data_IF_388045746677
#
_entry.id   IF_388045746677
#
_cell.length_a   1.000
_cell.length_b   1.000
_cell.length_c   1.000
_cell.angle_alpha   90.00
_cell.angle_beta   90.00
_cell.angle_gamma   90.00
#
_symmetry.space_group_name_H-M   'P 1'
#
loop_
_entity.id
_entity.type
_entity.pdbx_description
1 polymer ?
#
# COMPACT_ATOMS: atom_id res chain seq x y z
N UNK A 1 -1.65 11.74 -0.75
CA UNK A 1 -2.85 12.33 0.51
C UNK A 1 -1.56 12.46 1.90
N UNK A 2 -0.79 11.70 2.16
CA UNK A 2 0.17 11.39 3.23
C UNK A 2 0.16 12.73 3.74
N UNK A 3 0.78 13.41 3.47
CA UNK A 3 1.18 14.74 3.18
C UNK A 3 0.17 16.02 3.52
N UNK A 4 -0.84 15.82 2.59
CA UNK A 4 -2.15 16.68 2.96
C UNK A 4 -2.78 17.02 4.41
N UNK A 5 -2.65 15.66 5.06
CA UNK A 5 -3.29 16.17 6.65
C UNK A 5 -2.39 16.81 7.56
N UNK A 6 -1.16 16.68 7.20
CA UNK A 6 -0.31 17.52 8.46
C UNK A 6 -0.05 19.07 7.60
N UNK A 7 -0.63 19.16 6.48
CA UNK A 7 -0.73 20.61 5.82
C UNK A 7 -1.83 20.91 5.79
N UNK A 8 -2.90 20.28 6.00
CA UNK A 8 -3.83 21.27 5.78
C UNK A 8 -4.86 21.42 7.05
N UNK A 9 -4.63 20.74 8.30
CA UNK A 9 -5.04 20.07 9.11
C UNK A 9 -3.65 21.01 10.49
N UNK A 10 -2.90 21.26 10.26
CA UNK A 10 -1.83 21.76 10.51
C UNK A 10 -1.50 20.88 12.13
N UNK A 11 -1.95 19.73 11.90
CA UNK A 11 -1.55 18.41 12.75
C UNK A 11 -0.08 18.51 12.84
N UNK A 12 0.45 17.95 13.96
CA UNK A 12 2.03 17.37 13.97
C UNK A 12 1.48 16.14 13.40
N UNK A 13 2.38 15.22 12.44
CA UNK A 13 2.85 13.86 11.96
C UNK A 13 2.00 13.02 12.90
N UNK A 14 2.83 13.26 13.98
CA UNK A 14 2.60 11.92 15.62
C UNK A 14 0.39 12.35 15.62
N UNK A 15 0.45 13.46 15.26
CA UNK A 15 -1.05 13.58 15.73
C UNK A 15 -2.03 13.02 13.91
N UNK A 16 -1.42 12.82 13.03
CA UNK A 16 -1.71 12.68 11.81
C UNK A 16 -1.91 11.11 11.97
N UNK A 17 -0.90 10.48 12.49
CA UNK A 17 -0.67 9.04 12.67
C UNK A 17 -1.75 7.94 13.53
N UNK A 18 -1.99 9.70 14.82
CA UNK A 18 -2.93 8.92 15.63
C UNK A 18 -4.71 9.04 14.83
N UNK A 19 -4.60 9.90 14.13
CA UNK A 19 -5.78 10.54 13.55
C UNK A 19 -6.00 8.88 12.46
N UNK A 20 -5.02 8.98 11.74
CA UNK A 20 -5.23 7.71 10.86
C UNK A 20 -5.38 6.17 11.62
N UNK A 21 -4.92 6.06 12.67
CA UNK A 21 -5.01 4.83 13.36
C UNK A 21 -6.33 4.49 14.16
N UNK A 22 -6.93 5.81 14.08
CA UNK A 22 -8.33 5.89 14.41
C UNK A 22 -9.45 5.40 14.22
N UNK A 23 -9.17 6.16 12.68
CA UNK A 23 -10.05 5.84 11.55
C UNK A 23 -10.32 4.77 11.11
N UNK A 24 -8.92 3.86 11.18
CA UNK A 24 -8.22 2.55 10.73
C UNK A 24 -9.32 1.62 11.68
N UNK A 25 -9.13 2.12 13.28
CA UNK A 25 -10.11 0.65 13.72
C UNK A 25 -11.31 1.02 13.79
N UNK A 26 -12.07 1.96 13.35
CA UNK A 26 -13.28 2.03 13.30
C UNK A 26 -13.92 1.41 12.02
N UNK A 27 -12.96 1.91 10.78
CA UNK A 27 -13.26 0.29 9.78
C UNK A 27 -13.37 -0.39 10.03
N UNK A 28 -11.98 -1.46 10.72
CA UNK A 28 -12.13 -2.19 11.28
C UNK A 28 -12.97 -3.52 12.23
N UNK A 29 -13.36 -2.56 13.12
CA UNK A 29 -14.75 -2.57 13.72
C UNK A 29 -15.37 -2.57 13.36
N UNK A 30 -16.26 -1.88 12.19
CA UNK A 30 -17.29 -1.10 11.17
C UNK A 30 -17.63 -3.11 10.50
N UNK A 31 -16.25 -3.05 9.75
CA UNK A 31 -16.07 -4.76 8.97
C UNK A 31 -16.65 -6.02 9.74
N UNK A 32 -16.00 -6.08 10.97
CA UNK A 32 -16.31 -7.07 12.14
C UNK A 32 -17.56 -7.70 12.33
N UNK A 33 -18.46 -6.06 12.33
CA UNK A 33 -19.81 -6.21 12.68
C UNK A 33 -20.84 -6.43 11.49
N UNK A 34 -20.02 -6.10 10.49
CA UNK A 34 -20.52 -6.70 8.95
C UNK A 34 -20.46 -8.32 8.76
N UNK A 35 -21.25 -8.74 9.24
CA UNK A 35 -21.41 -10.44 8.94
C UNK A 35 -21.44 -10.84 7.21
N UNK A 36 -21.24 -10.02 6.36
CA UNK A 36 -20.83 -9.83 5.25
C UNK A 36 -19.40 -8.92 4.66
N UNK A 37 -18.48 -9.59 4.67
CA UNK A 37 -17.13 -8.72 4.71
C UNK A 37 -17.38 -7.68 3.43
N UNK A 38 -17.54 -6.44 4.17
CA UNK A 38 -17.66 -5.15 3.09
C UNK A 38 -16.78 -4.65 2.42
N UNK A 39 -16.10 -5.49 1.01
CA UNK A 39 -15.74 -4.66 -0.28
C UNK A 39 -15.30 -3.11 0.28
N UNK A 40 -16.54 -2.76 -0.24
CA UNK A 40 -15.79 -1.12 0.43
C UNK A 40 -14.87 -0.77 1.45
N UNK A 41 -15.50 -1.19 2.25
CA UNK A 41 -14.86 -1.03 3.88
C UNK A 41 -13.00 -1.32 3.55
N UNK A 42 -13.21 -2.58 2.79
CA UNK A 42 -11.48 -3.22 2.67
C UNK A 42 -10.98 -2.03 1.81
N UNK A 43 -11.24 -1.57 1.24
CA UNK A 43 -10.43 -0.38 0.04
C UNK A 43 -10.71 0.53 1.01
N UNK A 44 -11.43 0.95 1.97
CA UNK A 44 -11.17 2.16 2.46
C UNK A 44 -10.01 2.29 3.56
N UNK A 45 -10.35 0.72 4.10
CA UNK A 45 -8.75 0.24 4.83
C UNK A 45 -7.49 0.13 4.06
N UNK A 46 -7.55 0.17 3.16
CA UNK A 46 -6.17 -0.18 2.33
C UNK A 46 -6.15 1.66 2.46
N UNK A 47 -6.88 2.54 2.04
CA UNK A 47 -6.27 3.94 1.52
C UNK A 47 -5.73 4.49 2.96
N UNK A 48 -6.52 4.20 3.97
CA UNK A 48 -6.05 4.77 5.23
C UNK A 48 -4.73 3.78 5.34
N UNK A 49 -4.31 2.75 5.47
CA UNK A 49 -3.40 2.25 5.62
C UNK A 49 -1.79 2.95 4.65
N UNK A 50 -2.20 3.21 3.84
CA UNK A 50 -1.66 3.57 2.44
C UNK A 50 -1.14 5.36 3.03
N UNK A 51 -2.46 5.92 3.42
CA UNK A 51 -1.90 7.41 4.45
C UNK A 51 -1.20 7.26 5.19
N UNK A 52 -1.46 6.36 6.35
CA UNK A 52 -0.35 6.23 7.40
C UNK A 52 1.24 5.61 7.14
N UNK A 53 1.37 4.90 6.10
CA UNK A 53 2.22 4.56 5.54
C UNK A 53 3.21 5.96 4.60
N UNK A 54 2.72 6.33 4.06
CA UNK A 54 3.63 8.02 3.64
C UNK A 54 3.81 8.82 5.13
N UNK A 55 2.54 8.85 6.02
CA UNK A 55 3.29 9.48 7.24
C UNK A 55 4.51 8.95 7.88
N UNK A 56 4.32 7.64 8.04
CA UNK A 56 5.68 7.09 9.04
C UNK A 56 6.70 7.19 8.02
N UNK A 57 6.71 7.05 6.85
CA UNK A 57 8.35 7.37 6.16
C UNK A 57 8.65 8.86 6.11
N UNK A 58 8.04 10.04 6.33
CA UNK A 58 7.65 11.30 6.65
C UNK A 58 8.68 11.11 7.99
N UNK A 59 7.96 10.67 8.77
CA UNK A 59 8.47 10.56 10.07
C UNK A 59 9.84 10.52 10.08
N UNK A 60 10.07 8.94 9.54
CA UNK A 60 11.36 8.63 9.73
C UNK A 60 12.60 8.78 8.88
N UNK A 61 12.46 9.80 7.71
CA UNK A 61 13.42 10.19 7.37
C UNK A 61 13.60 11.82 7.34
N UNK A 62 12.41 12.54 7.15
CA UNK A 62 11.94 13.59 7.08
C UNK A 62 12.26 14.48 8.53
N UNK A 63 12.02 13.77 9.59
CA UNK A 63 11.88 14.36 11.08
C UNK A 63 12.49 13.66 12.00
N UNK A 64 13.35 12.33 11.57
CA UNK A 64 14.19 11.61 12.68
C UNK A 64 15.32 11.69 11.89
N UNK A 65 15.51 12.24 10.32
CA UNK A 65 16.92 12.30 10.14
C UNK A 65 17.14 10.91 10.10
N UNK A 66 16.94 10.28 9.82
CA UNK A 66 17.41 8.39 9.42
C UNK A 66 17.96 8.10 8.31
N UNK A 67 18.87 7.50 7.98
CA UNK A 67 19.71 7.01 6.64
C UNK A 67 18.60 6.36 5.54
N UNK A 68 18.35 6.92 4.22
CA UNK A 68 17.07 5.77 3.60
C UNK A 68 17.83 4.29 3.23
N UNK A 69 18.66 4.53 3.35
CA UNK A 69 19.41 2.97 3.34
C UNK A 69 18.65 1.85 4.08
N UNK A 70 19.31 2.85 5.42
CA UNK A 70 18.94 2.11 6.86
C UNK A 70 17.44 1.54 7.28
N UNK A 71 16.50 2.71 7.29
CA UNK A 71 15.59 2.53 7.14
C UNK A 71 14.96 1.12 6.45
N UNK A 72 15.14 1.24 4.67
CA UNK A 72 14.46 0.29 3.90
C UNK A 72 15.17 -1.09 4.33
N UNK A 73 16.38 -1.34 4.84
CA UNK A 73 16.59 -2.82 5.29
C UNK A 73 16.09 -2.82 6.76
N UNK A 74 15.93 -2.32 7.28
CA UNK A 74 15.19 -2.57 8.60
C UNK A 74 13.63 -2.67 8.35
N UNK A 75 13.06 -1.80 7.45
CA UNK A 75 11.96 -2.23 6.99
C UNK A 75 11.41 -3.69 5.92
N UNK A 76 12.32 -3.43 5.35
CA UNK A 76 12.67 -4.91 4.66
C UNK A 76 12.87 -6.32 5.91
N UNK A 77 13.89 -5.92 6.42
CA UNK A 77 13.90 -7.30 7.63
C UNK A 77 12.59 -7.50 8.47
N UNK A 78 12.29 -6.39 8.78
CA UNK A 78 10.53 -6.27 9.29
C UNK A 78 9.44 -7.30 8.55
N UNK A 79 9.22 -6.53 7.38
CA UNK A 79 8.45 -7.59 6.47
C UNK A 79 8.68 -8.80 6.34
N UNK A 80 10.03 -9.46 6.34
CA UNK A 80 10.39 -10.45 6.10
C UNK A 80 10.07 -11.49 7.12
N UNK A 81 9.79 -11.19 8.77
CA UNK A 81 10.05 -10.93 10.14
C UNK A 81 8.45 -11.34 9.88
N UNK A 82 7.44 -10.60 9.74
CA UNK A 82 5.87 -10.53 9.34
C UNK A 82 5.38 -11.49 8.69
N UNK A 83 6.21 -11.81 7.58
CA UNK A 83 5.84 -12.70 6.43
C UNK A 83 6.45 -14.25 6.89
N UNK A 84 7.08 -14.77 7.91
CA UNK A 84 8.00 -15.96 8.63
C UNK A 84 6.66 -15.87 9.55
N UNK A 85 5.91 -14.91 10.37
CA UNK A 85 5.15 -15.31 11.58
C UNK A 85 3.63 -15.75 10.58
N UNK A 86 3.25 -15.35 9.58
CA UNK A 86 2.35 -15.33 8.75
C UNK A 86 2.25 -17.01 8.53
N UNK A 87 3.11 -17.16 7.87
CA UNK A 87 3.52 -18.41 7.08
C UNK A 87 3.15 -19.48 8.36
N UNK A 88 3.57 -19.48 9.66
CA UNK A 88 3.51 -20.38 10.87
C UNK A 88 2.00 -20.11 10.95
N UNK A 89 1.28 -19.20 11.10
CA UNK A 89 -0.10 -18.99 11.30
C UNK A 89 -0.67 -19.27 10.15
N UNK A 90 -0.57 -19.58 9.45
CA UNK A 90 -1.77 -19.74 7.47
C UNK A 90 -1.80 -21.13 7.65
N UNK A 91 -3.10 -21.55 8.05
CA UNK A 91 -2.81 -22.74 7.29
C UNK A 91 -4.25 -23.32 7.35
N UNK A 92 -5.46 -21.72 6.97
CA UNK A 92 -6.68 -21.66 6.64
C UNK A 92 -6.66 -21.12 5.00
N UNK A 93 -7.81 -21.74 4.38
CA UNK A 93 -8.21 -21.14 2.71
C UNK A 93 -8.91 -19.82 2.56
N UNK A 94 -8.47 -19.61 1.56
CA UNK A 94 -9.15 -18.23 1.40
C UNK A 94 -10.87 -18.22 1.53
N UNK A 95 -11.75 -17.70 1.67
CA UNK A 95 -12.86 -17.45 1.56
C UNK A 95 -13.21 -16.54 0.91
N UNK A 96 -14.20 -16.42 -0.21
CA UNK A 96 -15.07 -15.35 -1.01
C UNK A 96 -13.88 -14.21 -1.92
N UNK A 97 -12.51 -14.46 -2.75
CA UNK A 97 -12.14 -13.99 -3.33
C UNK A 97 -11.03 -12.74 -2.37
N UNK A 98 -11.42 -12.53 -1.49
CA UNK A 98 -11.00 -11.48 -0.45
C UNK A 98 -9.57 -11.78 0.11
N UNK A 99 -8.58 -11.60 0.56
CA UNK A 99 -7.60 -12.07 1.67
C UNK A 99 -8.11 -11.96 2.88
N UNK A 100 -7.59 -12.90 3.76
CA UNK A 100 -8.17 -13.08 5.22
C UNK A 100 -7.50 -12.01 5.50
N UNK A 101 -8.19 -10.80 6.33
CA UNK A 101 -7.29 -9.74 6.92
C UNK A 101 -7.28 -9.59 8.36
N UNK A 102 -6.02 -10.41 9.13
CA UNK A 102 -5.42 -10.46 10.16
C UNK A 102 -4.67 -9.22 10.39
N UNK A 103 -4.72 -9.12 12.06
CA UNK A 103 -3.55 -8.00 12.25
C UNK A 103 -2.05 -8.35 11.87
N UNK A 104 -1.65 -9.29 11.45
CA UNK A 104 -0.31 -9.26 10.73
C UNK A 104 -0.70 -8.97 9.25
N UNK A 105 -1.42 -9.06 8.35
CA UNK A 105 -1.68 -9.03 7.23
C UNK A 105 -2.05 -7.32 6.99
N UNK A 106 -2.34 -6.59 7.88
CA UNK A 106 -2.47 -4.91 8.27
C UNK A 106 -1.20 -4.58 8.49
N UNK A 107 -0.27 -5.16 9.62
CA UNK A 107 1.15 -4.70 9.55
C UNK A 107 1.95 -5.21 8.66
N UNK A 108 1.55 -6.01 7.64
CA UNK A 108 2.88 -6.10 6.81
C UNK A 108 2.34 -5.34 5.10
N UNK A 109 0.76 -4.97 5.07
CA UNK A 109 0.46 -3.82 4.19
C UNK A 109 0.84 -2.57 4.54
N UNK A 110 0.93 -2.34 6.32
CA UNK A 110 1.60 -0.61 6.48
C UNK A 110 3.45 -1.13 6.03
N UNK A 111 3.90 -1.77 6.98
CA UNK A 111 5.42 -2.32 6.67
C UNK A 111 5.68 -2.07 5.44
N UNK A 112 5.26 -3.06 3.81
CA UNK A 112 5.31 -2.89 2.62
C UNK A 112 4.92 -1.95 2.08
N UNK A 113 3.91 -0.58 2.35
CA UNK A 113 3.56 0.43 2.18
C UNK A 113 4.59 1.18 2.33
N UNK A 114 5.20 1.24 3.60
CA UNK A 114 5.92 2.12 4.45
C UNK A 114 7.77 1.96 3.36
N UNK A 115 7.87 1.08 3.72
CA UNK A 115 9.32 0.37 2.27
C UNK A 115 9.02 1.51 1.11
N UNK A 116 7.78 0.57 0.32
CA UNK A 116 7.89 1.22 -1.11
C UNK A 116 7.36 2.90 -1.12
N UNK A 117 7.03 3.30 0.10
CA UNK A 117 7.36 5.12 -0.19
C UNK A 117 9.03 5.44 0.07
N UNK A 118 9.69 4.63 1.32
CA UNK A 118 10.89 4.88 1.62
C UNK A 118 11.97 4.66 -0.06
N UNK A 119 11.62 3.89 -0.71
CA UNK A 119 12.16 3.13 -1.89
C UNK A 119 12.02 4.26 -2.77
N UNK A 120 11.39 4.61 -2.70
CA UNK A 120 10.55 5.94 -3.77
C UNK A 120 11.14 7.13 -3.96
N UNK A 121 10.94 7.98 -2.26
CA UNK A 121 11.80 8.75 -1.99
C UNK A 121 13.56 8.78 -2.41
N UNK A 122 13.94 7.52 -1.53
CA UNK A 122 15.49 7.28 -1.64
C UNK A 122 15.60 7.36 -2.56
N UNK A 123 15.39 6.81 -4.12
CA UNK A 123 15.71 6.71 -5.32
C UNK A 123 15.80 7.93 -6.42
N UNK A 124 14.28 8.30 -5.73
CA UNK A 124 14.32 9.89 -6.28
C UNK A 124 15.23 10.97 -5.75
N UNK A 125 15.66 11.01 -4.34
CA UNK A 125 16.79 11.83 -4.46
C UNK A 125 18.17 11.61 -4.74
N UNK A 126 18.81 10.18 -4.77
CA UNK A 126 19.93 10.15 -4.92
C UNK A 126 20.39 10.20 -6.29
N UNK A 127 19.35 10.27 -7.31
CA UNK A 127 19.31 10.77 -8.64
C UNK A 127 19.03 12.88 -9.05
N UNK A 128 20.08 12.90 -8.85
CA UNK A 128 19.65 14.73 -9.01
C UNK A 128 19.55 14.91 -10.27
N UNK A 129 18.79 15.84 -11.00
CA UNK A 129 17.96 16.30 -10.22
C UNK A 129 16.37 15.67 -10.48
N UNK A 130 16.24 16.20 -9.27
CA UNK A 130 14.86 15.29 -8.57
C UNK A 130 13.83 15.37 -10.33
N UNK A 131 14.10 15.88 -11.17
CA UNK A 131 13.23 15.95 -12.73
C UNK A 131 13.53 14.62 -13.22
N UNK A 132 15.00 14.17 -13.00
CA UNK A 132 15.38 12.99 -13.62
C UNK A 132 15.51 11.70 -12.68
N UNK A 133 15.65 11.93 -11.16
CA UNK A 133 15.90 10.63 -10.20
C UNK A 133 14.02 10.04 -10.30
N UNK A 134 13.30 11.30 -10.57
CA UNK A 134 11.38 10.19 -10.09
C UNK A 134 11.41 9.88 -11.11
N UNK A 135 11.59 10.11 -12.82
CA UNK A 135 11.21 8.94 -13.99
C UNK A 135 12.02 7.74 -13.79
N UNK A 136 13.70 8.06 -13.67
CA UNK A 136 14.18 6.74 -13.27
C UNK A 136 13.47 5.42 -12.63
N UNK A 137 13.34 6.30 -11.42
CA UNK A 137 13.17 5.31 -10.38
C UNK A 137 11.64 4.95 -10.89
N UNK A 138 11.04 5.20 -11.37
CA UNK A 138 9.19 4.87 -11.70
C UNK A 138 9.69 3.41 -13.10
N UNK A 139 10.51 3.90 -13.69
CA UNK A 139 11.19 3.23 -14.78
C UNK A 139 11.63 1.84 -14.39
N UNK A 140 12.44 1.99 -13.08
CA UNK A 140 13.32 0.98 -12.29
C UNK A 140 12.02 0.16 -11.94
N UNK A 141 10.90 0.85 -10.83
CA UNK A 141 9.87 0.28 -10.10
C UNK A 141 8.67 -0.39 -11.35
N UNK A 142 8.64 -0.03 -12.27
CA UNK A 142 7.63 -0.99 -13.43
C UNK A 142 8.72 -1.97 -13.65
N UNK A 143 9.75 -1.97 -14.15
CA UNK A 143 10.60 -2.89 -14.67
C UNK A 143 10.87 -4.06 -13.52
N UNK A 144 10.55 -3.82 -12.46
CA UNK A 144 10.56 -4.93 -11.32
C UNK A 144 9.10 -5.41 -10.92
N UNK A 145 8.12 -4.61 -11.13
CA UNK A 145 6.67 -5.43 -11.52
C UNK A 145 6.52 -6.25 -12.92
N UNK A 146 7.17 -5.79 -13.54
CA UNK A 146 6.69 -6.10 -14.99
C UNK A 146 8.04 -7.80 -14.79
N UNK A 147 8.91 -7.74 -13.86
CA UNK A 147 9.73 -9.03 -13.66
C UNK A 147 9.34 -9.80 -12.91
N UNK A 148 8.68 -9.60 -11.97
CA UNK A 148 7.56 -10.34 -10.33
C UNK A 148 6.48 -10.48 -11.35
N UNK A 149 5.62 -10.41 -12.16
CA UNK A 149 4.53 -10.70 -13.03
C UNK A 149 4.86 -11.84 -13.99
N UNK A 150 6.29 -11.60 -14.47
CA UNK A 150 6.92 -12.57 -15.50
C UNK A 150 7.08 -13.49 -14.66
N UNK A 151 7.41 -13.67 -13.13
CA UNK A 151 7.86 -14.69 -12.49
C UNK A 151 7.01 -15.66 -12.07
N UNK A 152 5.57 -14.76 -11.60
CA UNK A 152 4.86 -15.55 -11.45
C UNK A 152 3.77 -16.33 -12.31
N UNK A 153 4.31 -16.37 -13.40
CA UNK A 153 4.02 -17.35 -14.74
C UNK A 153 4.79 -18.80 -14.55
N UNK A 154 5.78 -19.13 -14.03
CA UNK A 154 7.18 -19.81 -13.90
C UNK A 154 7.03 -20.23 -12.12
N UNK A 155 6.61 -20.04 -11.65
CA UNK A 155 6.57 -20.71 -10.38
C UNK A 155 5.44 -21.37 -9.92
N UNK A 156 4.94 -22.30 -9.55
CA UNK A 156 4.22 -23.34 -9.23
C UNK A 156 4.06 -23.93 -7.83
N UNK A 157 4.58 -22.48 -6.55
CA UNK A 157 5.24 -23.10 -4.94
C UNK A 157 4.24 -21.87 -4.63
N UNK A 158 3.53 -22.12 -3.54
CA UNK A 158 2.09 -21.81 -2.80
C UNK A 158 3.66 -20.78 -2.00
N UNK A 159 4.70 -20.63 -1.42
CA UNK A 159 5.70 -19.97 -0.86
C UNK A 159 6.47 -18.48 -1.27
N UNK A 160 6.61 -18.85 -3.02
CA UNK A 160 7.15 -17.77 -4.16
C UNK A 160 5.76 -17.04 -4.11
N UNK A 161 4.60 -17.85 -4.52
CA UNK A 161 3.29 -17.16 -4.58
C UNK A 161 3.41 -15.56 -3.84
N UNK A 162 3.65 -16.45 -2.51
CA UNK A 162 3.67 -15.14 -1.15
C UNK A 162 4.80 -14.19 -1.24
N UNK A 163 5.48 -14.41 -1.49
CA UNK A 163 6.64 -13.44 -1.84
C UNK A 163 6.48 -12.40 -2.89
N UNK A 164 5.94 -12.91 -3.86
CA UNK A 164 5.96 -12.55 -5.29
C UNK A 164 4.70 -11.29 -5.28
N UNK A 165 3.57 -11.77 -4.12
CA UNK A 165 2.80 -10.93 -4.17
C UNK A 165 3.44 -9.29 -3.12
N UNK A 166 3.88 -9.62 -1.97
CA UNK A 166 4.53 -8.65 -1.02
C UNK A 166 5.30 -7.92 -1.70
N UNK A 167 6.17 -8.19 -2.64
CA UNK A 167 7.52 -7.66 -3.24
C UNK A 167 6.21 -6.87 -4.94
N UNK A 168 5.72 -7.40 -5.41
CA UNK A 168 4.67 -6.65 -6.20
C UNK A 168 4.04 -5.48 -5.36
N UNK A 169 3.60 -5.41 -4.02
CA UNK A 169 2.84 -4.68 -3.72
C UNK A 169 3.80 -3.37 -3.02
N UNK A 170 5.23 -3.57 -2.58
CA UNK A 170 6.37 -3.06 -2.64
C UNK A 170 6.45 -2.21 -3.35
N UNK A 171 6.57 -2.35 -4.88
CA UNK A 171 7.40 -2.20 -6.10
C UNK A 171 6.04 -0.96 -6.82
N UNK A 172 4.97 -1.82 -6.98
CA UNK A 172 3.69 -1.08 -7.24
C UNK A 172 3.45 0.56 -6.35
N UNK A 173 3.90 0.45 -5.24
CA UNK A 173 4.22 1.32 -3.56
C UNK A 173 4.61 2.23 -4.38
N UNK A 174 6.30 2.34 -4.71
CA UNK A 174 7.48 2.71 -5.29
C UNK A 174 6.79 3.41 -6.26
N UNK A 175 6.51 2.60 -7.16
CA UNK A 175 6.35 3.35 -8.31
C UNK A 175 4.72 4.62 -8.40
N UNK A 176 4.00 3.91 -7.00
CA UNK A 176 2.62 5.00 -7.08
C UNK A 176 3.44 6.08 -6.65
N UNK A 177 4.49 6.41 -5.23
CA UNK A 177 4.64 7.49 -4.91
C UNK A 177 5.66 8.51 -5.84
N UNK A 178 6.39 7.89 -6.70
CA UNK A 178 6.83 8.55 -7.81
C UNK A 178 6.16 9.27 -8.97
N UNK A 179 4.76 8.51 -9.34
CA UNK A 179 4.13 8.94 -9.98
C UNK A 179 3.36 9.92 -9.36
N UNK A 180 3.02 9.74 -8.22
CA UNK A 180 2.38 10.89 -7.62
C UNK A 180 3.10 12.29 -7.61
N UNK A 181 4.79 12.35 -7.34
CA UNK A 181 5.24 13.08 -6.89
C UNK A 181 5.30 13.85 -8.60
N UNK A 182 5.40 12.85 -9.78
CA UNK A 182 5.41 13.66 -10.88
C UNK A 182 4.08 14.69 -11.72
N UNK A 183 3.17 13.60 -11.02
CA UNK A 183 1.67 14.21 -11.24
C UNK A 183 1.54 15.56 -10.27
N UNK A 184 2.05 15.15 -9.27
CA UNK A 184 1.80 16.74 -8.30
C UNK A 184 2.34 18.09 -8.69
N UNK A 185 4.06 17.62 -8.93
CA UNK A 185 4.89 18.42 -10.23
C UNK A 185 3.97 19.40 -11.30
N UNK A 186 3.37 18.13 -12.03
CA UNK A 186 3.19 18.85 -13.30
C UNK A 186 1.66 19.31 -13.04
N UNK A 187 0.74 19.10 -12.21
CA UNK A 187 -0.61 19.50 -11.90
C UNK A 187 -1.18 20.38 -10.98
N UNK A 188 0.03 20.63 -9.99
CA UNK A 188 -0.17 20.68 -8.72
C UNK A 188 -0.57 19.93 -7.65
N UNK A 189 -0.75 20.11 -6.27
CA UNK A 189 -1.23 18.61 -5.28
C UNK A 189 -2.47 18.64 -5.38
N UNK A 190 -3.25 19.59 -4.95
CA UNK A 190 -4.98 19.63 -5.49
C UNK A 190 -5.30 18.63 -6.61
N UNK A 191 -4.67 19.42 -7.52
CA UNK A 191 -5.47 18.70 -8.77
C UNK A 191 -5.08 17.04 -9.13
N UNK A 192 -3.99 16.59 -8.41
CA UNK A 192 -2.97 15.50 -8.74
C UNK A 192 -4.63 14.41 -7.42
N UNK A 193 -4.66 15.06 -6.35
CA UNK A 193 -5.08 14.59 -5.81
C UNK A 193 -6.88 14.35 -6.03
N UNK A 194 -7.38 15.42 -6.51
CA UNK A 194 -8.45 14.92 -7.14
C UNK A 194 -8.97 13.70 -8.33
N UNK A 195 -7.69 13.69 -9.37
CA UNK A 195 -7.44 13.22 -10.47
C UNK A 195 -6.93 11.49 -9.94
N UNK A 196 -6.29 11.54 -9.21
CA UNK A 196 -6.15 9.99 -8.55
C UNK A 196 -7.24 9.54 -7.93
N UNK A 197 -8.28 10.35 -6.72
CA UNK A 197 -9.48 10.04 -6.08
C UNK A 197 -10.21 9.75 -7.19
N UNK A 198 -10.33 10.51 -8.46
CA UNK A 198 -11.80 10.12 -9.59
C UNK A 198 -11.32 8.41 -10.49
N UNK A 199 -9.98 8.33 -10.78
CA UNK A 199 -9.48 7.30 -10.95
C UNK A 199 -9.72 6.41 -10.19
N UNK A 200 -9.47 6.20 -8.79
CA UNK A 200 -9.55 5.14 -8.13
C UNK A 200 -11.14 5.47 -7.89
N UNK A 201 -11.86 5.41 -8.08
CA UNK A 201 -13.61 6.22 -8.14
C UNK A 201 -14.17 5.53 -9.11
N UNK A 202 -13.78 5.93 -10.17
CA UNK A 202 -13.73 5.09 -11.53
C UNK A 202 -13.80 3.51 -11.51
N UNK A 203 -12.24 3.33 -11.20
CA UNK A 203 -11.83 2.15 -11.37
C UNK A 203 -12.38 1.08 -10.49
N UNK A 204 -13.13 1.04 -9.26
CA UNK A 204 -13.48 0.94 -8.53
C UNK A 204 -15.14 0.19 -9.13
N UNK A 205 -15.76 1.12 -9.42
CA UNK A 205 -17.24 1.27 -10.08
C UNK A 205 -17.02 0.54 -11.17
N UNK A 206 -16.39 0.51 -12.23
CA UNK A 206 -15.85 -0.64 -13.52
C UNK A 206 -15.06 -1.92 -13.23
N UNK A 207 -14.72 -2.33 -12.12
CA UNK A 207 -14.74 -3.63 -11.44
C UNK A 207 -15.65 -4.11 -10.04
N UNK A 208 -16.65 -3.36 -10.28
CA UNK A 208 -17.95 -4.49 -9.91
C UNK A 208 -17.96 -5.41 -10.53
N UNK A 209 -17.28 -7.18 -10.14
CA UNK A 209 -18.27 -7.93 -10.79
C UNK A 209 -20.06 -8.07 -10.38
N UNK A 210 -20.74 -8.16 -11.34
CA UNK A 210 -21.84 -8.61 -11.36
C UNK A 210 -22.01 -9.67 -10.08
N UNK A 211 -22.69 -9.21 -9.08
CA UNK A 211 -22.90 -10.65 -7.94
C UNK A 211 -23.93 -11.61 -8.55
N UNK A 212 -23.11 -12.56 -8.58
CA UNK A 212 -24.18 -13.81 -9.52
C UNK A 212 -25.02 -14.01 -8.27
N UNK A 213 -26.59 -13.95 -8.62
CA UNK A 213 -27.36 -14.24 -7.72
C UNK A 213 -26.80 -15.78 -7.14
N UNK A 214 -26.80 -15.64 -5.93
CA UNK A 214 -26.42 -17.37 -5.22
C UNK A 214 -27.67 -17.89 -5.68
N UNK A 215 -27.17 -19.25 -6.59
CA UNK A 215 -28.03 -19.84 -7.41
C UNK A 215 -28.73 -20.86 -6.07
N UNK A 216 -30.02 -20.70 -5.17
CA UNK A 216 -30.53 -21.75 -4.18
C UNK A 216 -29.84 -23.44 -4.49
N UNK A 217 -29.35 -23.49 -3.45
CA UNK A 217 -29.28 -25.23 -3.37
C UNK A 217 -30.39 -26.21 -3.95
N UNK A 218 -30.82 -26.69 -4.69
CA UNK A 218 -31.88 -27.31 -5.09
C UNK A 218 -31.64 -28.36 -3.87
N UNK A 219 -33.32 -28.31 -2.79
CA UNK A 219 -33.07 -29.72 -1.96
C UNK A 219 -33.06 -30.62 -2.45
#
# INVERSE_FOLDING_TARGET
MGDFIPDVLKLSDLGGLLMLALIFAVIVLANQWSRRGNEALYWLAILVVRAAATNLADLGIGRMHLDCITVSACLAALLVAILALRRASSLQPVTCGLPRTNGLYWLAMLTAGTLGTVLGDGIGHVIHPITVGVPISAIIATGAVAFILRQKTRLDMASAEAASYWAAIVAIRTWGTNFGDIAAFLLSLPVSMMLSGLLLAGTLIVWREPRNPIIPAAT
#
